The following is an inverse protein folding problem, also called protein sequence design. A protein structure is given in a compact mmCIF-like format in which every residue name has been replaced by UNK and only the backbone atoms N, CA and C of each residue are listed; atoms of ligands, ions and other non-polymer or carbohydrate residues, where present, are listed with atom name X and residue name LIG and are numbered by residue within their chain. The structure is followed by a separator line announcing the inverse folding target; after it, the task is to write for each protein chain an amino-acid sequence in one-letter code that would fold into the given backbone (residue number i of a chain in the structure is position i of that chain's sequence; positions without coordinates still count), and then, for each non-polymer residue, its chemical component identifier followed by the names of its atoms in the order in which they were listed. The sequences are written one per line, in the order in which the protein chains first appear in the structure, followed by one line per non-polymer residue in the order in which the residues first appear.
data_IF_976635106551
#
_entry.id   IF_976635106551
#
_cell.length_a   1.000
_cell.length_b   1.000
_cell.length_c   1.000
_cell.angle_alpha   90.00
_cell.angle_beta   90.00
_cell.angle_gamma   90.00
#
_symmetry.space_group_name_H-M   'P 1'
#
loop_
_entity.id
_entity.type
_entity.pdbx_description
1 polymer ?
#
# COMPACT_ATOMS: atom_id res chain seq x y z
N UNK A 1 55.97 0.33 -39.46
CA UNK A 1 54.46 -0.72 -39.31
C UNK A 1 53.95 -0.21 -38.23
N UNK A 2 52.77 0.20 -38.61
CA UNK A 2 51.80 0.66 -37.06
C UNK A 2 51.03 -1.02 -36.74
N UNK A 3 51.04 -0.49 -35.45
CA UNK A 3 50.31 -1.64 -34.73
C UNK A 3 48.99 -0.79 -33.76
N UNK A 4 48.02 -0.56 -34.35
CA UNK A 4 46.90 -0.13 -33.58
C UNK A 4 46.50 -1.03 -32.68
N UNK A 5 46.69 -0.84 -31.28
CA UNK A 5 46.09 -1.28 -30.26
C UNK A 5 44.40 -0.97 -29.97
N UNK A 6 43.61 -1.51 -30.58
CA UNK A 6 41.92 -1.08 -29.87
C UNK A 6 42.01 -1.48 -28.35
N UNK A 7 41.41 -0.44 -27.79
CA UNK A 7 41.36 -0.25 -26.08
C UNK A 7 40.06 -1.08 -25.93
N UNK A 8 39.72 -1.92 -24.68
CA UNK A 8 38.49 -2.51 -24.77
C UNK A 8 37.19 -1.46 -24.68
N UNK A 9 36.18 -1.78 -25.15
CA UNK A 9 34.97 -0.83 -25.36
C UNK A 9 34.62 -0.73 -23.42
N UNK A 10 34.33 0.77 -23.42
CA UNK A 10 33.50 0.67 -21.99
C UNK A 10 32.00 0.31 -22.87
N UNK A 11 31.66 -1.03 -22.31
CA UNK A 11 30.84 -1.11 -22.14
C UNK A 11 29.62 -0.85 -21.18
N UNK A 12 28.83 0.04 -21.40
CA UNK A 12 27.99 0.90 -20.83
C UNK A 12 27.25 0.28 -20.02
N UNK A 13 27.14 0.00 -18.26
CA UNK A 13 26.53 -0.10 -17.73
C UNK A 13 25.39 0.32 -17.59
N UNK A 14 24.01 -0.42 -18.28
CA UNK A 14 23.17 -0.12 -18.43
C UNK A 14 22.44 0.37 -16.92
N UNK A 15 21.93 1.78 -16.80
CA UNK A 15 21.38 2.31 -15.43
C UNK A 15 20.52 1.47 -15.22
N UNK A 16 20.10 0.80 -14.54
CA UNK A 16 18.94 -0.10 -13.92
C UNK A 16 18.22 1.07 -13.49
N UNK A 17 16.73 1.27 -14.35
CA UNK A 17 15.39 2.14 -13.99
C UNK A 17 14.96 1.83 -12.61
N UNK A 18 15.35 2.50 -11.62
CA UNK A 18 14.87 2.56 -10.42
C UNK A 18 12.96 2.71 -10.51
N UNK A 19 12.56 1.52 -9.95
CA UNK A 19 10.82 0.86 -9.87
C UNK A 19 10.40 2.09 -8.86
N UNK A 20 9.19 2.30 -8.86
CA UNK A 20 7.98 2.89 -8.13
C UNK A 20 6.89 1.86 -7.40
N UNK A 21 7.40 1.82 -6.02
CA UNK A 21 6.42 1.52 -5.26
C UNK A 21 4.88 2.09 -5.01
N UNK A 22 3.97 2.31 -5.42
CA UNK A 22 2.57 3.04 -4.66
C UNK A 22 1.96 1.99 -3.48
N UNK A 23 2.46 3.10 -2.46
CA UNK A 23 1.38 1.90 -1.24
C UNK A 23 -0.10 2.64 -0.93
N UNK A 24 -0.72 2.12 -1.66
CA UNK A 24 -2.40 2.80 -1.94
C UNK A 24 -3.55 2.32 -0.83
N UNK A 25 -4.41 3.23 -0.14
CA UNK A 25 -5.22 3.37 0.21
C UNK A 25 -6.56 3.46 -0.90
N UNK A 26 -6.89 2.57 -0.85
CA UNK A 26 -8.42 2.06 -1.74
C UNK A 26 -10.15 2.72 -1.53
N UNK A 27 -9.56 3.36 -0.38
CA UNK A 27 -10.82 4.06 0.47
C UNK A 27 -11.83 2.54 0.74
N UNK A 28 -13.17 3.08 1.01
CA UNK A 28 -13.95 2.07 1.37
C UNK A 28 -14.74 0.40 0.02
N UNK A 29 -14.34 0.95 -0.64
CA UNK A 29 -14.35 -0.30 -1.31
C UNK A 29 -14.88 0.50 -3.03
N UNK A 30 -15.58 1.65 -3.06
CA UNK A 30 -16.24 2.38 -4.33
C UNK A 30 -14.78 2.68 -5.23
N UNK A 31 -15.19 2.81 -6.55
CA UNK A 31 -13.93 3.96 -6.82
C UNK A 31 -13.95 4.96 -6.65
N UNK A 32 -15.26 5.69 -6.72
CA UNK A 32 -16.17 7.28 -6.39
C UNK A 32 -15.32 7.57 -4.87
N UNK A 33 -14.52 7.11 -3.88
CA UNK A 33 -14.60 6.89 -2.64
C UNK A 33 -12.84 7.21 -2.80
N UNK A 34 -12.44 7.21 -3.75
CA UNK A 34 -10.75 6.95 -3.92
C UNK A 34 -10.84 8.27 -3.89
N UNK A 35 -9.66 8.50 -3.46
CA UNK A 35 -8.78 9.99 -4.01
C UNK A 35 -8.34 10.26 -4.87
N UNK A 36 -7.98 11.18 -5.54
CA UNK A 36 -8.00 11.73 -7.20
C UNK A 36 -6.43 11.27 -7.14
N UNK A 37 -5.52 11.11 -6.15
CA UNK A 37 -3.95 10.83 -5.89
C UNK A 37 -3.76 9.18 -6.51
N UNK A 38 -5.15 8.63 -5.46
CA UNK A 38 -5.30 7.38 -5.45
C UNK A 38 -5.59 6.36 -6.80
N UNK A 39 -6.29 7.10 -7.45
CA UNK A 39 -6.72 6.56 -8.77
C UNK A 39 -5.48 7.15 -9.75
N UNK A 40 -4.50 7.94 -10.07
CA UNK A 40 -3.22 8.47 -10.82
C UNK A 40 -2.18 7.48 -10.50
N UNK A 41 -2.27 6.92 -9.19
CA UNK A 41 -1.21 6.19 -8.93
C UNK A 41 -1.64 4.49 -9.21
N UNK A 42 -3.11 4.34 -9.45
CA UNK A 42 -3.38 3.13 -10.15
C UNK A 42 -3.07 3.31 -11.54
N UNK A 43 -3.77 4.31 -11.84
CA UNK A 43 -3.34 4.02 -13.91
C UNK A 43 -2.23 4.62 -14.02
N UNK A 44 -1.11 4.94 -13.69
CA UNK A 44 0.52 4.68 -13.47
C UNK A 44 1.04 3.91 -13.52
N UNK A 45 0.40 2.28 -12.73
CA UNK A 45 0.79 1.09 -12.24
C UNK A 45 1.25 0.52 -13.05
N UNK A 46 1.59 -0.71 -13.79
CA UNK A 46 1.87 -1.53 -14.80
C UNK A 46 0.87 -2.42 -13.68
N UNK A 47 1.77 -2.87 -12.53
CA UNK A 47 0.99 -3.92 -11.65
C UNK A 47 0.50 -3.44 -11.00
N UNK A 48 -0.89 -4.40 -10.21
CA UNK A 48 -1.15 -4.34 -8.88
C UNK A 48 -1.41 -5.17 -8.00
N UNK A 49 -0.64 -5.40 -7.27
CA UNK A 49 -0.68 -6.34 -6.08
C UNK A 49 -1.58 -6.39 -4.82
N UNK A 50 -2.62 -7.19 -4.65
CA UNK A 50 -2.95 -6.71 -3.49
C UNK A 50 -4.31 -8.11 -3.26
N UNK A 51 -4.54 -8.37 -1.93
CA UNK A 51 -5.83 -9.12 -1.44
C UNK A 51 -6.86 -9.23 -2.56
N UNK A 52 -7.16 -10.65 -2.67
CA UNK A 52 -7.93 -11.42 -3.91
C UNK A 52 -9.23 -10.20 -3.94
N UNK A 53 -10.10 -9.96 -2.99
CA UNK A 53 -11.40 -9.30 -3.14
C UNK A 53 -11.33 -8.10 -3.23
N UNK A 54 -10.24 -7.05 -2.76
CA UNK A 54 -9.77 -5.72 -3.05
C UNK A 54 -9.65 -5.77 -4.25
N UNK A 55 -8.61 -6.44 -5.39
CA UNK A 55 -8.49 -6.16 -6.23
C UNK A 55 -9.65 -6.76 -7.39
N UNK A 56 -10.75 -7.26 -6.72
CA UNK A 56 -11.81 -7.69 -7.93
C UNK A 56 -12.74 -6.51 -7.58
N UNK A 57 -12.61 -5.73 -6.59
CA UNK A 57 -13.52 -4.43 -6.77
C UNK A 57 -12.91 -3.48 -7.09
N UNK A 58 -11.15 -3.72 -7.72
CA UNK A 58 -11.20 -2.83 -8.77
C UNK A 58 -10.43 -2.46 -10.26
N UNK A 59 -10.53 -3.81 -10.40
CA UNK A 59 -10.31 -4.51 -11.79
C UNK A 59 -10.79 -3.92 -13.23
N UNK A 60 -12.32 -4.10 -12.19
CA UNK A 60 -13.05 -3.35 -13.96
C UNK A 60 -12.60 -2.08 -14.04
N UNK A 61 -12.48 -0.77 -12.58
CA UNK A 61 -12.04 0.63 -13.41
C UNK A 61 -10.31 0.38 -13.43
N UNK A 62 -9.75 -0.23 -13.80
CA UNK A 62 -7.99 -0.34 -14.32
C UNK A 62 -7.82 -1.05 -15.23
N UNK A 63 -8.16 -1.40 -16.39
CA UNK A 63 -8.26 -2.42 -17.45
C UNK A 63 -6.69 -2.48 -18.08
N UNK A 64 -6.06 -3.43 -18.34
CA UNK A 64 -4.44 -3.64 -18.80
C UNK A 64 -3.73 -3.84 -17.95
N UNK A 65 -3.92 -3.90 -16.78
CA UNK A 65 -2.60 -4.13 -15.69
C UNK A 65 -2.77 -6.08 -15.38
N UNK A 66 -1.38 -6.04 -14.94
CA UNK A 66 -0.93 -7.00 -14.15
C UNK A 66 -1.81 -7.05 -12.81
N UNK A 67 -2.28 -8.02 -12.59
CA UNK A 67 -3.23 -8.42 -11.32
C UNK A 67 -2.38 -9.41 -10.46
N UNK A 68 -1.56 -9.24 -9.37
CA UNK A 68 -1.20 -10.66 -8.68
C UNK A 68 -1.93 -10.37 -7.24
N UNK A 69 -2.31 -11.37 -6.98
CA UNK A 69 -3.53 -11.48 -5.61
C UNK A 69 -2.94 -12.54 -4.94
N UNK A 70 -3.38 -12.42 -3.25
CA UNK A 70 -2.96 -13.86 -2.77
C UNK A 70 -3.94 -13.37 -1.97
N UNK A 71 -4.49 -14.66 -1.31
CA UNK A 71 -5.46 -14.61 0.03
C UNK A 71 -5.04 -13.83 1.20
N UNK A 72 -6.06 -14.11 2.07
CA UNK A 72 -5.99 -13.30 3.73
C UNK A 72 -4.71 -14.08 4.09
N UNK A 73 -4.42 -13.24 5.07
CA UNK A 73 -3.03 -13.39 6.15
C UNK A 73 -1.76 -13.87 5.37
N UNK A 74 -1.61 -13.58 4.10
CA UNK A 74 -0.36 -13.17 3.60
C UNK A 74 0.26 -11.98 3.19
N UNK A 75 0.12 -10.89 4.14
CA UNK A 75 0.69 -9.77 3.91
C UNK A 75 1.95 -9.26 3.68
N UNK A 76 2.99 -10.12 4.34
CA UNK A 76 4.01 -10.68 4.34
C UNK A 76 4.77 -10.52 2.83
N UNK A 77 4.28 -11.62 2.32
CA UNK A 77 4.01 -12.06 1.12
C UNK A 77 3.86 -11.28 -0.16
N UNK A 78 2.61 -10.50 0.21
CA UNK A 78 2.54 -9.55 -1.01
C UNK A 78 3.18 -8.20 -0.70
N UNK A 79 3.69 -7.83 0.17
CA UNK A 79 4.79 -6.96 0.37
C UNK A 79 5.87 -7.29 -0.37
N UNK A 80 6.30 -8.35 -0.67
CA UNK A 80 7.70 -9.07 -0.52
C UNK A 80 7.28 -9.20 -2.52
N UNK A 81 6.45 -9.45 -2.90
CA UNK A 81 6.00 -9.50 -4.53
C UNK A 81 5.71 -8.16 -5.00
N UNK A 82 5.22 -7.15 -4.13
CA UNK A 82 5.09 -6.03 -4.56
C UNK A 82 6.96 -5.16 -4.66
N UNK A 83 7.31 -5.57 -3.57
CA UNK A 83 9.04 -5.28 -3.77
C UNK A 83 9.87 -5.61 -4.83
N UNK A 84 9.64 -6.87 -5.07
CA UNK A 84 10.56 -7.94 -6.20
C UNK A 84 10.34 -7.19 -6.92
N UNK A 85 8.89 -6.92 -8.18
CA UNK A 85 8.41 -6.16 -9.16
C UNK A 85 8.67 -4.43 -9.21
N UNK A 86 8.85 -3.79 -8.69
CA UNK A 86 9.36 -2.11 -8.57
C UNK A 86 10.75 -2.35 -8.74
N UNK A 87 11.38 -4.04 -7.60
CA UNK A 87 13.29 -3.48 -8.15
C UNK A 87 13.38 -3.98 -9.04
N UNK A 88 12.27 -4.78 -10.11
CA UNK A 88 12.38 -5.48 -11.28
C UNK A 88 12.69 -4.11 -12.26
N UNK A 89 12.27 -2.92 -11.32
CA UNK A 89 12.18 -1.56 -12.66
C UNK A 89 10.69 -1.29 -12.89
N UNK A 90 9.49 -1.88 -12.73
CA UNK A 90 8.32 -1.58 -12.83
C UNK A 90 7.61 -0.65 -12.03
N UNK A 91 6.41 0.41 -12.35
CA UNK A 91 6.04 0.79 -11.20
C UNK A 91 5.00 0.21 -11.26
N UNK A 92 4.41 0.05 -9.74
CA UNK A 92 3.77 -1.01 -8.72
C UNK A 92 2.63 -0.26 -7.65
N UNK A 93 1.50 -0.71 -8.07
CA UNK A 93 0.66 -0.36 -6.97
C UNK A 93 0.37 -1.35 -5.96
N UNK A 94 0.78 -1.28 -4.45
CA UNK A 94 0.20 -2.52 -3.86
C UNK A 94 -1.13 -1.73 -2.67
N UNK A 95 -2.17 -2.31 -2.79
CA UNK A 95 -3.54 -1.36 -2.40
C UNK A 95 -3.91 -2.50 -1.13
N UNK A 96 -4.80 -1.28 -0.64
CA UNK A 96 -4.78 -1.20 0.86
C UNK A 96 -6.38 -0.97 1.00
N UNK A 97 -7.57 -1.65 1.54
CA UNK A 97 -8.37 -1.00 2.13
C UNK A 97 -8.61 0.44 2.95
N UNK A 98 -9.11 0.80 2.72
CA UNK A 98 -9.55 2.47 3.66
C UNK A 98 -8.06 3.03 3.53
N UNK A 99 -7.87 3.38 4.29
CA UNK A 99 -6.26 4.33 3.97
C UNK A 99 -4.34 3.20 4.26
N UNK A 100 -3.81 3.28 3.43
CA UNK A 100 -2.32 2.51 3.74
C UNK A 100 -1.56 2.34 4.80
N UNK A 101 -2.28 3.47 5.62
CA UNK A 101 -1.26 4.03 7.14
C UNK A 101 -2.44 3.44 8.26
N UNK A 102 -3.14 3.20 8.35
CA UNK A 102 -4.51 2.75 9.43
C UNK A 102 -4.82 1.55 8.92
N UNK A 103 -4.00 0.48 9.78
CA UNK A 103 -3.98 -0.64 10.04
C UNK A 103 -3.22 -1.59 8.60
N UNK A 104 -3.21 -0.27 7.82
CA UNK A 104 -2.49 -1.19 6.36
C UNK A 104 -1.36 -1.62 6.06
N UNK A 105 -0.99 -1.42 5.48
CA UNK A 105 0.63 -2.60 4.89
C UNK A 105 1.64 -1.19 4.33
N UNK A 106 1.40 0.06 4.62
CA UNK A 106 2.30 0.84 4.37
C UNK A 106 3.80 0.65 5.08
N UNK A 107 3.48 0.28 6.72
CA UNK A 107 4.43 -0.24 7.61
C UNK A 107 5.42 -0.90 7.48
N UNK A 108 4.64 -2.20 7.13
CA UNK A 108 5.23 -3.41 6.41
C UNK A 108 6.13 -2.96 5.63
N UNK A 109 6.00 -1.96 4.21
CA UNK A 109 6.68 -1.74 3.43
C UNK A 109 7.86 -1.30 3.75
N UNK A 110 7.53 0.00 4.68
CA UNK A 110 8.91 0.69 4.92
C UNK A 110 9.80 -0.55 5.72
N UNK A 111 9.52 -1.08 6.49
CA UNK A 111 10.05 -2.02 7.12
C UNK A 111 10.99 -3.02 6.11
N UNK A 112 10.27 -3.28 5.67
CA UNK A 112 11.23 -4.61 4.38
C UNK A 112 11.92 -3.92 3.19
N UNK A 113 11.27 -2.28 2.81
CA UNK A 113 12.49 -1.86 2.05
C UNK A 113 13.85 -1.32 2.94
N UNK A 114 13.53 -0.67 4.36
CA UNK A 114 14.67 -0.74 5.32
C UNK A 114 15.04 1.11 4.88
N UNK A 115 16.52 0.98 4.49
CA UNK A 115 17.37 2.07 4.39
C UNK A 115 17.61 2.34 3.02
N UNK A 116 17.34 1.48 1.85
CA UNK A 116 17.66 1.44 0.81
C UNK A 116 16.72 2.58 -0.08
N UNK A 117 17.72 3.26 -1.04
CA UNK A 117 17.17 3.85 -1.99
C UNK A 117 16.06 3.22 -3.52
N UNK A 118 15.96 1.65 -3.35
CA UNK A 118 14.77 1.20 -4.50
C UNK A 118 14.56 0.36 -3.84
N UNK A 119 12.75 0.06 -4.18
CA UNK A 119 12.42 0.65 -4.94
C UNK A 119 12.20 1.92 -4.51
N UNK A 120 11.33 3.08 -4.86
CA UNK A 120 11.17 4.07 -4.63
C UNK A 120 9.73 4.15 -3.65
N UNK A 121 9.63 4.04 -2.69
CA UNK A 121 8.18 3.90 -2.15
C UNK A 121 7.26 5.27 -1.77
N UNK A 122 6.16 5.24 -2.24
CA UNK A 122 4.79 6.28 -2.18
C UNK A 122 4.18 5.83 -1.42
N UNK A 123 3.21 6.02 0.06
CA UNK A 123 2.41 6.04 0.63
C UNK A 123 1.08 7.12 0.13
N UNK A 124 0.61 6.38 -0.75
CA UNK A 124 -0.73 7.40 -0.78
C UNK A 124 -2.15 6.72 -0.02
N UNK A 125 -2.35 8.56 0.71
CA UNK A 125 -3.84 8.35 1.30
C UNK A 125 -5.10 7.84 0.89
N UNK A 126 -5.89 7.34 1.87
CA UNK A 126 -6.97 6.46 1.35
C UNK A 126 -8.59 6.75 2.51
N UNK A 127 -9.42 6.99 2.07
CA UNK A 127 -10.56 7.06 3.29
C UNK A 127 -11.10 5.88 3.94
N UNK A 128 -10.14 5.90 5.34
CA UNK A 128 -10.58 4.96 5.88
C UNK A 128 -11.88 4.80 6.75
N UNK A 129 -12.40 3.47 6.80
CA UNK A 129 -13.51 2.71 7.12
C UNK A 129 -14.25 3.80 8.67
N UNK A 130 -13.71 3.83 9.23
CA UNK A 130 -13.76 5.18 10.53
C UNK A 130 -14.77 6.39 9.90
N UNK A 131 -13.71 6.67 8.83
CA UNK A 131 -14.35 8.18 8.16
C UNK A 131 -15.86 8.01 7.59
N UNK A 132 -15.62 6.83 6.52
CA UNK A 132 -16.71 6.80 6.01
C UNK A 132 -17.73 5.92 6.42
N UNK A 133 -17.90 5.17 7.35
CA UNK A 133 -18.78 4.76 8.34
C UNK A 133 -19.33 5.72 9.02
N UNK A 134 -18.45 6.80 9.63
CA UNK A 134 -18.78 7.76 10.63
C UNK A 134 -19.65 8.46 9.33
N UNK A 135 -19.51 8.96 8.43
CA UNK A 135 -20.40 9.82 7.14
C UNK A 135 -21.67 8.76 7.20
N UNK A 136 -22.17 7.65 7.10
CA UNK A 136 -22.77 6.87 7.23
C UNK A 136 -24.22 7.05 8.77
N UNK A 137 -23.52 6.67 9.36
CA UNK A 137 -24.01 7.13 10.95
C UNK A 137 -24.42 8.48 11.53
N UNK A 138 -24.02 9.38 10.85
CA UNK A 138 -24.54 10.88 10.65
C UNK A 138 -24.08 11.97 11.30
N UNK A 139 -22.30 11.38 11.08
CA UNK A 139 -20.89 12.67 11.26
C UNK A 139 -20.73 12.35 13.07
N UNK A 140 -20.53 11.68 13.54
CA UNK A 140 -20.63 12.06 14.95
C UNK A 140 -19.21 12.07 15.21
N UNK A 141 -17.99 11.87 14.62
CA UNK A 141 -16.83 12.14 15.01
C UNK A 141 -16.57 14.16 15.16
N UNK A 142 -17.32 15.10 15.66
CA UNK A 142 -17.43 16.05 15.74
C UNK A 142 -16.00 16.76 16.45
N UNK A 143 -15.32 15.59 17.49
CA UNK A 143 -14.80 16.11 18.50
C UNK A 143 -13.14 14.69 18.92
N UNK A 144 -12.85 14.41 19.57
CA UNK A 144 -11.63 13.70 19.46
C UNK A 144 -12.44 12.12 19.59
N UNK A 145 -11.54 11.04 18.80
CA UNK A 145 -12.31 10.19 18.96
C UNK A 145 -10.79 9.14 18.37
N UNK A 146 -10.88 7.73 19.51
CA UNK A 146 -9.92 6.19 18.92
C UNK A 146 -10.13 5.95 17.70
N UNK A 147 -9.07 5.34 17.27
CA UNK A 147 -9.34 4.11 16.25
C UNK A 147 -8.60 2.94 17.02
N UNK A 148 -9.33 1.90 17.71
CA UNK A 148 -8.66 0.64 17.87
C UNK A 148 -9.32 -0.26 16.61
N UNK A 149 -7.74 -1.32 17.01
CA UNK A 149 -8.58 -2.63 15.72
C UNK A 149 -8.76 -3.73 17.05
N UNK A 150 -9.94 -4.53 16.39
CA UNK A 150 -10.54 -5.31 17.35
C UNK A 150 -9.64 -6.79 16.28
N UNK A 151 -8.89 -6.78 16.02
CA UNK A 151 -8.60 -8.29 15.46
C UNK A 151 -7.44 -8.21 16.51
N UNK A 152 -7.91 -10.05 17.12
CA UNK A 152 -7.34 -10.81 18.22
C UNK A 152 -5.98 -11.64 16.86
N UNK A 153 -5.86 -11.17 16.06
CA UNK A 153 -5.09 -12.35 15.25
C UNK A 153 -3.84 -12.33 16.37
N UNK A 154 -3.18 -10.88 16.44
CA UNK A 154 -1.69 -10.90 17.11
C UNK A 154 -1.62 -9.98 18.51
N UNK A 155 -3.17 -9.66 18.62
CA UNK A 155 -3.05 -8.34 19.90
C UNK A 155 -4.13 -9.42 20.86
N UNK A 156 -3.39 -9.72 22.10
CA UNK A 156 -4.49 -10.68 22.92
C UNK A 156 -5.95 -9.84 23.27
N UNK A 157 -7.27 -10.37 23.15
CA UNK A 157 -8.41 -9.69 23.47
C UNK A 157 -8.72 -8.96 24.47
N UNK A 158 -7.72 -9.64 25.86
CA UNK A 158 -7.65 -8.99 27.29
C UNK A 158 -7.45 -7.51 27.03
N UNK A 159 -5.91 -6.83 26.36
CA UNK A 159 -5.20 -6.14 25.65
C UNK A 159 -5.97 -5.39 24.72
N UNK A 160 -6.96 -5.84 23.84
CA UNK A 160 -7.93 -5.41 22.92
C UNK A 160 -8.88 -3.97 24.12
N UNK A 161 -9.39 -4.76 25.34
CA UNK A 161 -10.54 -4.34 26.37
C UNK A 161 -10.36 -3.02 26.78
N UNK A 162 -9.03 -3.73 27.50
CA UNK A 162 -8.33 -2.58 28.13
C UNK A 162 -8.24 -1.27 27.81
N UNK A 163 -7.85 -1.58 26.31
CA UNK A 163 -7.87 -0.12 25.02
C UNK A 163 -8.99 0.42 25.27
N UNK A 164 -9.95 -0.03 24.86
CA UNK A 164 -11.45 -0.01 25.02
C UNK A 164 -12.09 0.85 26.08
N UNK A 165 -11.88 0.22 27.17
CA UNK A 165 -11.64 1.03 28.44
C UNK A 165 -11.20 2.03 28.80
N UNK A 166 -10.33 2.33 28.18
CA UNK A 166 -9.38 3.71 28.90
C UNK A 166 -9.52 4.64 27.72
N UNK A 167 -10.16 4.52 26.44
CA UNK A 167 -10.82 5.15 25.07
C UNK A 167 -12.54 5.85 26.12
N UNK A 168 -13.06 4.59 26.67
CA UNK A 168 -14.11 5.33 26.87
C UNK A 168 -14.12 6.11 27.85
N UNK A 169 -12.95 6.48 28.74
CA UNK A 169 -13.14 6.41 30.07
C UNK A 169 -12.11 8.07 30.16
N UNK A 170 -11.31 8.39 28.85
CA UNK A 170 -11.21 9.45 28.69
C UNK A 170 -12.08 10.72 28.92
N UNK A 171 -11.63 11.87 29.56
CA UNK A 171 -12.41 13.04 29.42
C UNK A 171 -12.16 13.38 28.33
N UNK A 172 -13.56 14.05 28.03
CA UNK A 172 -14.22 14.91 26.71
C UNK A 172 -13.59 16.27 27.02
#
# INVERSE_FOLDING_TARGET
RHGGGRGPGLEGEAVKQTGKLYVVGIGPGSYEQMTIKAVRAMEESQVVVGYTVYADLMREHFPGKEWITTPMRQETERCRMAIEKAEAGMTVALICSGDAGVYGMSGLILELVGESDSPIVEVIPGVTAALSGGALLGAPLGHDFAVISLSDLLTPMELIEDRLLHAANMPL
#
